data_IF_938242057929
#
_entry.id   IF_938242057929
#
_cell.length_a   1.000
_cell.length_b   1.000
_cell.length_c   1.000
_cell.angle_alpha   90.00
_cell.angle_beta   90.00
_cell.angle_gamma   90.00
#
_symmetry.space_group_name_H-M   'P 1'
#
loop_
_entity.id
_entity.type
_entity.pdbx_description
1 polymer ?
#
# COMPACT_ATOMS: atom_id res chain seq x y z
N UNK A 1 -27.82 10.71 -2.59
CA UNK A 1 -26.47 10.63 -3.14
C UNK A 1 -26.71 9.54 -4.06
N UNK A 2 -25.91 9.78 -5.19
CA UNK A 2 -25.49 9.13 -6.08
C UNK A 2 -25.44 7.24 -5.60
N UNK A 3 -25.89 6.72 -6.59
CA UNK A 3 -25.66 4.84 -6.19
C UNK A 3 -23.84 4.57 -6.27
N UNK A 4 -22.98 5.31 -7.16
CA UNK A 4 -21.71 4.97 -6.97
C UNK A 4 -20.94 5.34 -5.80
N UNK A 5 -21.61 6.54 -5.69
CA UNK A 5 -20.67 7.49 -4.32
C UNK A 5 -21.44 6.59 -2.73
N UNK A 6 -22.29 6.20 -2.68
CA UNK A 6 -22.89 5.11 -1.68
C UNK A 6 -22.08 4.16 -1.84
N UNK A 7 -21.79 3.65 -3.07
CA UNK A 7 -21.32 2.07 -2.88
C UNK A 7 -19.75 2.34 -2.65
N UNK A 8 -19.03 3.50 -3.38
CA UNK A 8 -17.45 4.01 -3.24
C UNK A 8 -17.39 3.85 -1.62
N UNK A 9 -18.23 4.96 -1.06
CA UNK A 9 -17.85 4.90 0.32
C UNK A 9 -17.86 3.21 1.50
N UNK A 10 -19.08 2.92 1.03
CA UNK A 10 -19.63 1.91 1.83
C UNK A 10 -17.91 0.74 1.37
N UNK A 11 -17.37 0.46 0.54
CA UNK A 11 -15.97 -0.23 0.08
C UNK A 11 -15.04 0.53 0.95
N UNK A 12 -14.74 2.15 0.63
CA UNK A 12 -13.47 2.94 0.86
C UNK A 12 -13.41 2.77 2.05
N UNK A 13 -14.27 2.59 3.11
CA UNK A 13 -14.60 2.99 4.77
C UNK A 13 -14.05 1.88 4.98
N UNK A 14 -14.12 0.66 4.98
CA UNK A 14 -13.88 -0.46 5.84
C UNK A 14 -12.26 -0.29 5.50
N UNK A 15 -11.78 -0.25 4.06
CA UNK A 15 -10.26 -0.27 3.64
C UNK A 15 -9.68 0.77 3.88
N UNK A 16 -10.14 2.24 4.58
CA UNK A 16 -9.51 3.38 5.09
C UNK A 16 -9.00 3.02 6.69
N UNK A 17 -9.87 2.23 7.16
CA UNK A 17 -9.44 2.09 8.42
C UNK A 17 -8.64 0.82 8.43
N UNK A 18 -9.26 -0.37 7.74
CA UNK A 18 -7.76 -1.78 7.63
C UNK A 18 -6.22 -0.91 7.37
N UNK A 19 -5.73 0.36 6.37
CA UNK A 19 -4.71 0.76 5.98
C UNK A 19 -4.34 1.73 7.67
N UNK A 20 -5.07 2.44 8.16
CA UNK A 20 -4.70 3.49 9.08
C UNK A 20 -4.24 2.49 10.70
N UNK A 21 -5.10 1.42 10.68
CA UNK A 21 -5.06 0.47 11.55
C UNK A 21 -3.40 -0.26 11.13
N UNK A 22 -3.17 -0.73 10.29
CA UNK A 22 -1.64 -0.82 9.64
C UNK A 22 -0.64 0.07 9.75
N UNK A 23 -0.85 1.57 9.60
CA UNK A 23 0.02 2.74 10.06
C UNK A 23 0.10 3.04 11.81
N UNK A 24 -0.81 2.55 12.52
CA UNK A 24 -0.76 2.77 13.61
C UNK A 24 0.26 2.12 14.30
N UNK A 25 -0.20 0.83 13.99
CA UNK A 25 0.49 -0.66 14.68
C UNK A 25 2.38 -0.95 14.29
N UNK A 26 2.56 -0.18 12.84
CA UNK A 26 3.39 0.38 12.11
C UNK A 26 4.64 1.36 13.55
N UNK A 27 3.53 2.44 13.23
CA UNK A 27 4.11 3.36 14.82
C UNK A 27 4.30 2.74 16.38
N UNK A 28 3.54 1.91 16.59
CA UNK A 28 3.77 1.48 18.04
C UNK A 28 4.47 0.62 18.11
N UNK A 29 4.80 -0.31 17.03
CA UNK A 29 5.85 -1.55 17.42
C UNK A 29 7.74 -0.70 16.76
N UNK A 30 7.60 0.39 16.51
CA UNK A 30 8.76 1.10 16.82
C UNK A 30 8.75 1.56 18.04
N UNK A 31 7.47 2.10 18.79
CA UNK A 31 8.05 2.76 20.07
C UNK A 31 8.30 1.56 20.78
N UNK A 32 8.07 0.33 20.46
CA UNK A 32 8.30 -0.73 21.72
C UNK A 32 9.46 -0.91 21.28
N UNK A 33 10.31 -1.29 20.17
CA UNK A 33 11.64 -1.79 19.65
C UNK A 33 12.17 -0.73 19.81
N UNK A 34 11.90 0.79 20.10
CA UNK A 34 12.73 1.85 20.25
C UNK A 34 13.91 1.97 22.13
N UNK A 35 13.14 0.88 22.76
CA UNK A 35 13.50 0.69 23.75
C UNK A 35 14.68 -0.19 24.44
N UNK A 36 14.98 -0.91 23.05
CA UNK A 36 15.94 -2.19 22.82
C UNK A 36 17.03 -1.54 22.38
N UNK A 37 17.23 0.01 22.21
CA UNK A 37 18.52 0.75 22.04
C UNK A 37 18.56 1.08 20.27
N UNK A 38 19.58 1.69 19.79
CA UNK A 38 19.71 2.15 18.56
C UNK A 38 19.66 1.01 17.57
N UNK A 39 20.77 -0.07 18.19
CA UNK A 39 21.08 -1.21 16.75
C UNK A 39 20.05 -1.62 17.00
N UNK A 40 18.81 -2.44 17.52
CA UNK A 40 17.31 -2.79 17.65
C UNK A 40 16.67 -2.02 16.74
N UNK A 41 16.49 -0.45 16.88
CA UNK A 41 15.77 0.05 15.63
C UNK A 41 16.41 0.04 14.58
N UNK A 42 17.74 0.06 14.38
CA UNK A 42 18.27 0.02 12.71
C UNK A 42 17.93 -1.23 12.17
N UNK A 43 18.11 -2.42 12.85
CA UNK A 43 18.11 -3.87 12.59
C UNK A 43 16.38 -3.74 12.01
N UNK A 44 15.50 -3.46 12.80
CA UNK A 44 14.14 -3.54 12.29
C UNK A 44 13.60 -2.43 11.55
N UNK A 45 14.23 -1.49 11.34
CA UNK A 45 14.34 -0.03 10.71
C UNK A 45 14.50 -0.54 8.85
N UNK A 46 15.73 -1.41 8.72
CA UNK A 46 15.96 -2.06 7.61
C UNK A 46 15.03 -3.27 7.21
N UNK A 47 14.86 -4.00 8.14
CA UNK A 47 14.13 -5.15 7.64
C UNK A 47 12.64 -4.51 7.35
N UNK A 48 11.93 -3.53 8.10
CA UNK A 48 10.75 -3.09 7.73
C UNK A 48 11.24 -3.10 5.96
N UNK A 49 12.13 -1.97 5.70
CA UNK A 49 12.23 -1.90 4.14
C UNK A 49 12.40 -2.65 3.21
N UNK A 50 13.11 -4.37 3.76
CA UNK A 50 12.94 -5.32 2.75
C UNK A 50 11.56 -5.99 2.96
N UNK A 51 11.09 -5.82 3.99
CA UNK A 51 9.46 -6.12 3.66
C UNK A 51 8.38 -5.42 3.06
N UNK A 52 8.47 -4.24 3.05
CA UNK A 52 7.91 -3.38 1.96
C UNK A 52 8.05 -3.60 0.73
N UNK A 53 9.60 -3.85 0.18
CA UNK A 53 9.80 -4.53 -0.86
C UNK A 53 8.93 -5.74 -1.65
N UNK A 54 9.49 -6.69 -0.26
CA UNK A 54 8.53 -8.09 -0.76
C UNK A 54 6.68 -8.12 -1.03
N UNK A 55 6.26 -6.70 0.19
CA UNK A 55 5.07 -6.35 -0.10
C UNK A 55 4.94 -6.04 -1.50
N UNK A 56 5.79 -5.74 -2.19
CA UNK A 56 5.31 -5.77 -3.60
C UNK A 56 4.98 -6.67 -4.13
N UNK A 57 5.92 -7.95 -4.11
CA UNK A 57 5.53 -9.04 -4.77
C UNK A 57 4.56 -10.23 -4.61
N UNK A 58 3.61 -9.68 -3.11
CA UNK A 58 3.04 -10.12 -2.45
C UNK A 58 1.57 -9.22 -2.89
N UNK A 59 1.50 -8.32 -3.16
CA UNK A 59 0.53 -7.48 -4.35
C UNK A 59 0.05 -8.04 -5.43
N UNK A 60 0.74 -8.75 -5.97
CA UNK A 60 0.37 -9.23 -7.35
C UNK A 60 -0.37 -10.35 -7.31
N UNK A 61 -0.53 -10.51 -5.93
CA UNK A 61 -1.44 -11.99 -6.06
C UNK A 61 -2.91 -11.33 -5.40
N UNK A 62 -2.76 -10.62 -4.60
CA UNK A 62 -3.53 -9.87 -3.45
C UNK A 62 -4.90 -9.25 -4.63
N UNK A 63 -4.27 -8.25 -5.63
CA UNK A 63 -4.49 -7.01 -6.22
C UNK A 63 -5.23 -8.00 -7.58
N UNK A 64 -4.19 -8.82 -8.32
CA UNK A 64 -4.76 -9.42 -9.23
C UNK A 64 -5.87 -10.57 -8.92
N UNK A 65 -6.11 -10.83 -7.74
CA UNK A 65 -7.29 -11.96 -7.73
C UNK A 65 -8.61 -10.88 -7.13
N UNK A 66 -8.02 -9.94 -6.72
CA UNK A 66 -9.21 -8.92 -6.45
C UNK A 66 -9.65 -8.25 -7.49
N UNK A 67 -9.04 -7.87 -8.50
CA UNK A 67 -9.78 -7.26 -9.95
C UNK A 67 -10.51 -8.27 -10.30
N UNK A 68 -9.87 -9.46 -10.67
CA UNK A 68 -10.81 -10.65 -11.78
C UNK A 68 -11.71 -11.05 -10.81
N UNK A 69 -11.71 -11.34 -9.64
CA UNK A 69 -13.07 -11.79 -8.76
C UNK A 69 -13.84 -11.08 -9.14
N UNK A 70 -13.46 -9.61 -8.75
CA UNK A 70 -14.71 -8.50 -8.97
C UNK A 70 -15.39 -8.48 -10.36
N UNK A 71 -14.69 -8.55 -11.09
CA UNK A 71 -14.91 -8.85 -12.92
C UNK A 71 -15.64 -10.37 -12.84
N UNK A 72 -15.33 -11.05 -12.55
CA UNK A 72 -15.73 -12.83 -12.55
C UNK A 72 -17.23 -12.50 -11.88
N UNK A 73 -17.37 -11.94 -10.89
CA UNK A 73 -19.07 -11.69 -9.63
C UNK A 73 -20.11 -11.04 -10.65
N UNK A 74 -19.49 -10.25 -10.91
CA UNK A 74 -19.69 -8.80 -12.06
C UNK A 74 -20.97 -9.84 -13.04
N UNK A 75 -20.04 -10.43 -13.84
CA UNK A 75 -20.54 -10.90 -15.01
C UNK A 75 -21.54 -12.83 -14.27
N UNK A 76 -21.53 -12.72 -13.04
CA UNK A 76 -22.32 -14.16 -13.27
C UNK A 76 -21.04 -15.58 -13.13
N UNK A 77 -19.85 -15.17 -13.63
CA UNK A 77 -19.05 -16.24 -14.28
C UNK A 77 -18.86 -17.24 -13.00
N UNK A 78 -19.66 -18.27 -12.42
CA UNK A 78 -18.58 -19.29 -10.94
C UNK A 78 -17.34 -20.07 -11.71
N UNK A 79 -17.10 -20.54 -13.05
CA UNK A 79 -15.95 -20.57 -12.94
C UNK A 79 -14.88 -20.00 -13.24
N UNK A 80 -14.99 -18.61 -13.68
CA UNK A 80 -14.28 -17.41 -13.77
C UNK A 80 -13.75 -17.01 -12.17
N UNK A 81 -15.05 -17.02 -11.51
CA UNK A 81 -14.49 -17.09 -10.24
C UNK A 81 -13.82 -17.66 -9.77
N UNK A 82 -13.83 -19.25 -9.88
CA UNK A 82 -12.86 -19.99 -9.36
C UNK A 82 -11.37 -20.15 -9.56
N UNK A 83 -11.59 -19.63 -10.90
CA UNK A 83 -10.05 -19.65 -11.80
C UNK A 83 -9.27 -18.36 -10.97
N UNK A 84 -9.78 -17.15 -10.84
CA UNK A 84 -8.97 -16.40 -9.78
C UNK A 84 -8.82 -16.26 -8.52
N UNK A 85 -9.74 -17.52 -8.10
CA UNK A 85 -9.03 -18.15 -6.22
C UNK A 85 -7.95 -18.93 -6.78
N UNK A 86 -7.95 -19.83 -7.32
CA UNK A 86 -7.06 -20.71 -7.66
C UNK A 86 -5.76 -20.08 -8.23
N UNK A 87 -5.82 -18.54 -9.21
CA UNK A 87 -4.62 -18.70 -9.69
C UNK A 87 -3.62 -17.88 -8.74
N UNK A 88 -4.20 -16.96 -7.51
CA UNK A 88 -3.90 -16.35 -6.48
C UNK A 88 -3.57 -16.95 -5.16
N UNK A 89 -4.10 -18.66 -5.18
CA UNK A 89 -3.57 -19.79 -4.05
C UNK A 89 -2.29 -20.37 -5.04
N UNK A 90 -2.34 -20.64 -6.38
CA UNK A 90 -1.02 -21.28 -7.15
C UNK A 90 0.04 -19.90 -7.48
N UNK A 91 -0.17 -18.84 -7.38
CA UNK A 91 1.10 -17.72 -6.93
C UNK A 91 1.58 -18.07 -5.98
N UNK A 92 0.66 -18.31 -4.75
CA UNK A 92 1.43 -17.99 -3.10
C UNK A 92 1.90 -19.56 -3.08
N UNK A 93 1.70 -20.26 -3.68
CA UNK A 93 1.85 -21.67 -3.43
C UNK A 93 3.73 -21.50 -4.29
N UNK A 94 4.00 -21.04 -5.37
CA UNK A 94 5.10 -20.77 -6.16
C UNK A 94 5.77 -20.19 -5.49
N UNK A 95 5.35 -18.89 -5.24
CA UNK A 95 6.25 -17.52 -4.99
C UNK A 95 6.86 -17.51 -3.60
N UNK A 96 6.12 -18.16 -2.34
CA UNK A 96 5.83 -18.14 -1.20
C UNK A 96 7.12 -18.97 -0.65
N UNK A 97 6.99 -20.26 -0.88
CA UNK A 97 8.91 -21.39 -0.60
C UNK A 97 9.94 -20.49 -1.39
N UNK A 98 10.15 -20.03 -2.66
CA UNK A 98 11.17 -19.47 -3.53
C UNK A 98 11.55 -17.83 -2.66
N UNK A 99 10.47 -16.75 -1.80
CA UNK A 99 10.66 -15.93 -1.34
C UNK A 99 11.48 -16.69 0.25
N UNK A 100 10.51 -17.84 1.21
CA UNK A 100 10.62 -18.36 2.53
C UNK A 100 11.79 -18.81 2.51
N UNK A 101 12.39 -19.44 2.02
CA UNK A 101 13.49 -20.38 1.97
C UNK A 101 14.51 -19.94 1.46
N UNK A 102 14.74 -18.91 0.27
CA UNK A 102 15.31 -18.25 -0.25
C UNK A 102 15.99 -17.16 0.82
N UNK A 103 15.04 -16.35 1.15
CA UNK A 103 15.58 -15.32 2.05
C UNK A 103 15.82 -16.28 2.81
N UNK A 104 15.61 -17.15 3.94
CA UNK A 104 16.29 -17.66 5.40
C UNK A 104 17.83 -18.41 5.01
N UNK A 105 17.76 -18.23 3.90
CA UNK A 105 19.19 -19.40 3.15
C UNK A 105 19.79 -18.02 3.39
N UNK A 106 19.62 -17.17 2.57
CA UNK A 106 20.40 -15.58 2.37
C UNK A 106 19.77 -14.58 3.60
N UNK A 107 19.64 -14.60 4.72
CA UNK A 107 19.07 -13.97 5.53
C UNK A 107 21.12 -13.35 5.97
N UNK A 108 21.97 -13.73 5.72
CA UNK A 108 23.51 -13.46 6.11
C UNK A 108 23.88 -12.41 5.16
N UNK A 109 23.85 -12.42 3.86
CA UNK A 109 24.05 -11.87 2.86
C UNK A 109 23.05 -10.37 2.49
N UNK A 110 21.64 -10.95 3.09
CA UNK A 110 20.97 -9.81 2.65
C UNK A 110 21.06 -9.10 4.05
N UNK A 111 21.28 -9.39 5.08
CA UNK A 111 21.28 -8.41 6.23
C UNK A 111 22.85 -7.42 5.78
N UNK A 112 23.90 -7.97 5.62
CA UNK A 112 25.32 -7.43 5.26
C UNK A 112 24.80 -6.01 3.94
N UNK A 113 24.32 -6.78 2.84
CA UNK A 113 24.05 -5.74 2.01
C UNK A 113 22.86 -4.55 2.49
N UNK A 114 22.07 -4.76 2.92
CA UNK A 114 21.33 -3.75 3.14
C UNK A 114 21.81 -2.42 4.70
N UNK A 115 22.37 -3.36 5.55
CA UNK A 115 23.35 -2.00 6.48
C UNK A 115 24.42 -1.80 5.35
N UNK A 116 24.99 -2.06 4.74
CA UNK A 116 26.39 -1.51 4.59
C UNK A 116 27.37 -2.42 4.98
N UNK A 117 28.81 -2.37 4.25
CA UNK A 117 30.17 -2.86 4.36
C UNK A 117 30.65 -2.30 6.12
N UNK A 118 30.26 -1.52 6.40
CA UNK A 118 30.34 -0.73 7.79
C UNK A 118 29.42 -0.70 9.00
N UNK A 119 28.21 -1.62 8.85
CA UNK A 119 27.72 -1.90 9.68
C UNK A 119 28.08 -2.28 10.96
N UNK A 120 27.70 -2.08 12.20
CA UNK A 120 28.16 -2.34 13.93
C UNK A 120 27.74 -4.27 13.73
N UNK A 121 28.79 -4.45 14.36
CA UNK A 121 28.54 -6.42 14.11
C UNK A 121 27.46 -6.94 14.84
N UNK A 122 27.05 -5.75 16.60
CA UNK A 122 25.80 -6.10 16.92
C UNK A 122 24.17 -5.89 16.08
N UNK A 123 24.33 -4.85 15.11
CA UNK A 123 22.78 -4.49 14.45
C UNK A 123 23.00 -5.92 13.56
N UNK A 124 24.24 -6.15 12.82
CA UNK A 124 24.38 -7.00 12.02
C UNK A 124 23.25 -8.58 12.20
N UNK A 125 23.96 -8.92 13.66
CA UNK A 125 23.48 -9.98 14.51
C UNK A 125 21.87 -10.13 14.96
N UNK A 126 21.48 -8.64 15.11
CA UNK A 126 20.11 -8.25 15.55
C UNK A 126 19.19 -8.67 13.94
N UNK A 127 19.74 -8.14 13.05
CA UNK A 127 18.96 -8.07 11.25
C UNK A 127 18.99 -9.50 11.23
N UNK A 128 20.27 -10.21 11.29
CA UNK A 128 19.77 -12.01 11.41
C UNK A 128 19.18 -12.60 11.71
N UNK A 129 19.01 -12.32 13.38
CA UNK A 129 17.83 -12.80 14.09
C UNK A 129 16.37 -12.44 13.45
N UNK A 130 16.28 -10.98 13.60
CA UNK A 130 14.88 -10.57 12.66
C UNK A 130 14.26 -11.42 11.66
N UNK A 131 15.45 -10.95 10.37
CA UNK A 131 14.85 -12.22 9.47
C UNK A 131 15.04 -13.59 9.41
N UNK A 132 15.76 -14.34 10.80
CA UNK A 132 14.82 -15.72 10.41
C UNK A 132 13.59 -15.89 10.97
N UNK A 133 12.88 -15.25 11.74
CA UNK A 133 11.32 -15.50 11.73
C UNK A 133 10.17 -14.28 10.44
N UNK A 134 10.97 -13.35 10.11
CA UNK A 134 10.60 -12.31 9.33
C UNK A 134 10.30 -12.95 7.99
N UNK A 135 11.35 -13.51 7.64
CA UNK A 135 11.50 -13.77 6.04
C UNK A 135 10.43 -15.45 5.50
N UNK A 136 10.48 -16.41 6.41
CA UNK A 136 9.08 -17.21 6.34
C UNK A 136 8.05 -16.97 7.02
N UNK A 137 7.94 -15.64 7.79
CA UNK A 137 6.82 -15.68 8.23
C UNK A 137 5.88 -14.61 6.89
N UNK A 138 6.57 -13.59 6.18
CA UNK A 138 5.87 -14.14 4.78
C UNK A 138 4.87 -14.66 3.67
N UNK A 139 5.43 -15.95 4.57
CA UNK A 139 4.14 -16.91 4.01
C UNK A 139 2.71 -16.46 4.25
N UNK A 140 2.59 -15.99 5.92
CA UNK A 140 1.32 -16.08 6.43
C UNK A 140 1.05 -14.46 5.55
N UNK A 141 1.65 -13.33 5.71
CA UNK A 141 1.26 -12.00 5.16
C UNK A 141 1.13 -12.54 4.34
N UNK A 142 1.89 -13.39 2.83
CA UNK A 142 1.24 -13.57 1.45
C UNK A 142 -0.01 -14.31 1.35
N UNK A 143 -0.26 -15.26 2.01
CA UNK A 143 -1.58 -15.96 2.70
C UNK A 143 -2.87 -15.22 2.68
N UNK A 144 -2.66 -14.27 3.60
CA UNK A 144 -3.31 -13.24 4.46
C UNK A 144 -3.93 -11.90 3.25
N UNK A 145 -2.75 -11.53 2.25
CA UNK A 145 -3.36 -10.97 1.02
C UNK A 145 -4.44 -11.19 0.30
N UNK A 146 -4.13 -12.98 -0.22
CA UNK A 146 -5.03 -13.72 -1.01
C UNK A 146 -6.27 -13.66 -0.44
N UNK A 147 -6.27 -13.99 0.64
CA UNK A 147 -7.45 -14.07 1.73
C UNK A 147 -8.58 -12.83 1.47
N UNK A 148 -7.27 -11.85 2.19
CA UNK A 148 -8.05 -10.77 2.03
C UNK A 148 -8.42 -9.88 0.07
N UNK A 149 -7.93 -10.16 -0.78
CA UNK A 149 -8.21 -10.06 -2.11
C UNK A 149 -9.31 -10.80 -2.98
N UNK A 150 -9.52 -11.96 -2.02
CA UNK A 150 -10.76 -12.90 -2.46
C UNK A 150 -12.15 -12.27 -1.84
N UNK A 151 -11.78 -11.84 -0.41
CA UNK A 151 -12.74 -11.26 -0.03
C UNK A 151 -13.52 -10.14 -0.54
N UNK A 152 -12.45 -8.81 -0.85
CA UNK A 152 -12.45 -7.92 -1.21
C UNK A 152 -13.33 -8.00 -2.75
N UNK A 153 -12.67 -8.99 -3.46
CA UNK A 153 -13.15 -9.16 -4.78
C UNK A 153 -14.87 -9.54 -4.66
N UNK A 154 -15.40 -10.55 -3.59
CA UNK A 154 -16.33 -10.82 -3.67
C UNK A 154 -17.20 -9.47 -3.17
N UNK A 155 -16.71 -8.17 -3.02
CA UNK A 155 -17.40 -7.04 -2.49
C UNK A 155 -17.02 -7.04 -0.55
N UNK A 156 -16.77 -7.80 -0.21
CA UNK A 156 -16.83 -7.85 1.25
C UNK A 156 -15.09 -7.19 1.34
N UNK A 157 -15.58 -5.80 2.48
CA UNK A 157 -14.45 -4.83 2.72
C UNK A 157 -13.93 -5.28 4.36
N UNK A 158 -15.20 -5.63 4.62
CA UNK A 158 -15.51 -5.41 6.31
C UNK A 158 -14.59 -6.39 6.87
N UNK A 159 -14.95 -7.80 6.14
CA UNK A 159 -14.37 -8.89 6.94
C UNK A 159 -12.46 -8.60 6.94
N UNK A 160 -11.57 -8.26 5.74
CA UNK A 160 -10.77 -7.72 5.45
C UNK A 160 -10.08 -6.81 6.97
N UNK A 161 -10.61 -6.11 7.08
CA UNK A 161 -11.04 -4.86 7.65
C UNK A 161 -10.79 -5.36 9.21
N UNK A 162 -11.97 -6.43 9.70
CA UNK A 162 -11.60 -6.83 11.12
C UNK A 162 -10.60 -7.85 11.41
N UNK A 163 -10.46 -8.53 10.33
CA UNK A 163 -9.19 -9.36 10.31
C UNK A 163 -7.40 -8.18 10.36
N UNK A 164 -7.30 -7.28 9.92
CA UNK A 164 -6.25 -6.21 9.94
C UNK A 164 -6.72 -5.90 11.57
N UNK A 165 -7.28 -5.83 11.57
CA UNK A 165 -7.89 -5.21 13.07
C UNK A 165 -7.18 -6.14 14.52
N UNK A 166 -7.63 -7.40 13.95
CA UNK A 166 -7.38 -8.45 15.47
C UNK A 166 -5.91 -8.71 14.93
N UNK A 167 -5.59 -9.22 13.64
CA UNK A 167 -3.70 -9.08 13.73
C UNK A 167 -2.95 -8.03 14.55
N UNK A 168 -3.36 -6.82 14.11
CA UNK A 168 -2.42 -5.37 14.88
C UNK A 168 -3.02 -5.82 16.05
N UNK A 169 -4.10 -5.56 16.84
CA UNK A 169 -4.84 -5.78 18.24
C UNK A 169 -3.63 -6.95 18.47
N UNK A 170 -3.37 -8.21 17.92
CA UNK A 170 -2.73 -8.97 18.68
C UNK A 170 -1.16 -8.94 18.90
N UNK A 171 -0.63 -7.95 17.50
CA UNK A 171 0.66 -7.83 17.73
C UNK A 171 1.14 -6.54 18.93
N UNK A 172 0.22 -5.58 18.65
CA UNK A 172 0.16 -4.50 19.90
C UNK A 172 0.27 -5.29 21.52
N UNK A 173 -1.04 -6.21 21.92
CA UNK A 173 -0.76 -7.23 22.75
C UNK A 173 0.61 -8.10 22.77
N UNK A 174 0.88 -9.01 22.06
CA UNK A 174 2.08 -9.61 22.02
C UNK A 174 3.77 -8.93 22.20
N UNK A 175 3.19 -7.80 21.40
CA UNK A 175 5.06 -7.15 21.37
C UNK A 175 5.51 -6.99 23.09
N UNK A 176 4.73 -6.22 24.12
CA UNK A 176 5.36 -6.25 24.88
C UNK A 176 5.62 -7.42 25.78
N UNK A 177 4.84 -8.39 25.93
CA UNK A 177 4.97 -9.60 26.20
C UNK A 177 6.30 -10.35 25.88
N UNK A 178 6.32 -10.54 24.31
CA UNK A 178 7.75 -11.03 23.89
C UNK A 178 8.88 -10.14 23.98
N UNK A 179 8.47 -9.22 23.64
CA UNK A 179 9.68 -8.09 23.40
C UNK A 179 10.54 -7.72 24.63
N UNK A 180 9.55 -7.65 25.66
CA UNK A 180 9.98 -7.16 27.05
C UNK A 180 9.67 -8.28 28.00
N UNK A 181 8.27 -8.65 28.51
CA UNK A 181 8.91 -9.81 29.54
C UNK A 181 9.54 -11.32 29.05
N UNK A 182 9.43 -11.53 28.36
CA UNK A 182 10.35 -12.88 27.52
C UNK A 182 11.45 -12.17 27.15
N UNK A 183 11.73 -11.13 27.25
CA UNK A 183 13.35 -10.79 27.25
C UNK A 183 13.90 -11.29 25.58
N UNK A 184 12.62 -11.38 24.38
CA UNK A 184 13.09 -11.71 23.55
C UNK A 184 13.63 -11.14 22.12
N UNK A 185 13.94 -9.00 22.53
CA UNK A 185 14.46 -8.24 21.85
C UNK A 185 13.57 -8.22 20.86
N UNK A 186 14.52 -8.21 19.72
CA UNK A 186 14.11 -8.04 18.56
C UNK A 186 13.57 -9.28 17.81
N UNK A 187 13.63 -10.51 18.09
CA UNK A 187 13.18 -11.62 17.54
C UNK A 187 11.64 -11.93 17.69
N UNK A 188 11.41 -11.01 19.39
CA UNK A 188 9.97 -10.75 19.97
C UNK A 188 9.51 -10.24 19.01
N UNK A 189 9.46 -9.11 18.40
CA UNK A 189 8.59 -7.90 17.85
C UNK A 189 8.70 -8.63 16.34
N UNK A 190 9.44 -9.89 15.33
CA UNK A 190 9.26 -10.65 14.28
C UNK A 190 8.11 -11.77 15.28
N UNK A 191 8.42 -12.53 16.10
CA UNK A 191 7.02 -13.24 16.76
C UNK A 191 5.83 -13.31 16.44
N UNK A 192 5.71 -11.66 17.57
CA UNK A 192 4.57 -11.20 17.31
C UNK A 192 3.54 -10.87 16.26
N UNK A 193 4.34 -10.24 15.23
CA UNK A 193 4.01 -9.90 14.04
C UNK A 193 3.55 -11.55 13.41
N UNK A 194 3.99 -12.59 13.08
CA UNK A 194 3.92 -13.75 12.71
C UNK A 194 3.03 -14.14 13.23
N UNK A 195 2.66 -14.61 14.85
CA UNK A 195 1.69 -15.15 15.29
C UNK A 195 0.49 -13.98 15.20
N UNK A 196 0.75 -12.78 15.46
CA UNK A 196 -0.50 -12.03 15.41
C UNK A 196 -1.47 -12.12 13.87
N UNK A 197 -0.95 -12.03 12.96
CA UNK A 197 -0.95 -12.81 11.27
C UNK A 197 -1.17 -13.63 11.61
N UNK A 198 -0.67 -15.19 11.89
CA UNK A 198 -0.99 -16.02 11.66
C UNK A 198 -2.86 -16.56 12.32
N UNK A 199 -3.19 -15.98 13.36
CA UNK A 199 -4.33 -15.85 14.10
C UNK A 199 -5.36 -15.33 13.19
N UNK A 200 -5.00 -14.48 12.89
CA UNK A 200 -6.15 -13.61 11.54
C UNK A 200 -6.05 -14.57 10.22
N UNK A 201 -5.13 -14.91 9.82
CA UNK A 201 -4.85 -15.77 8.77
C UNK A 201 -6.16 -17.06 9.32
N UNK A 202 -5.91 -17.52 9.99
CA UNK A 202 -6.57 -19.02 10.66
C UNK A 202 -8.40 -18.68 10.69
N UNK A 203 -8.58 -17.30 11.25
CA UNK A 203 -9.55 -16.74 11.23
C UNK A 203 -10.40 -16.53 10.05
N UNK A 204 -9.47 -15.62 9.04
CA UNK A 204 -10.06 -15.21 7.56
C UNK A 204 -10.12 -16.59 6.77
N UNK A 205 -9.38 -17.34 7.01
CA UNK A 205 -9.27 -18.88 5.89
C UNK A 205 -10.54 -19.37 6.53
N UNK A 206 -11.04 -19.69 7.70
CA UNK A 206 -12.67 -20.50 8.57
C UNK A 206 -14.27 -19.47 7.95
N UNK A 207 -13.78 -18.05 7.77
CA UNK A 207 -14.92 -17.19 7.13
C UNK A 207 -14.57 -17.71 5.96
N UNK A 208 -13.33 -17.30 5.14
CA UNK A 208 -13.88 -17.92 3.63
C UNK A 208 -14.49 -19.38 2.99
N UNK A 209 -14.23 -20.35 3.94
CA UNK A 209 -15.28 -21.48 3.88
C UNK A 209 -16.35 -21.21 3.82
N UNK A 210 -16.90 -20.43 4.73
CA UNK A 210 -18.21 -19.98 4.75
C UNK A 210 -18.61 -19.13 4.20
N UNK A 211 -17.95 -18.49 3.58
CA UNK A 211 -18.97 -17.67 1.93
C UNK A 211 -18.72 -18.23 1.16
N UNK A 212 -17.26 -19.64 0.23
CA UNK A 212 -17.29 -19.60 -0.65
C UNK A 212 -18.67 -20.78 -0.68
N UNK A 213 -19.38 -20.89 -1.96
CA UNK A 213 -20.37 -21.77 -2.27
C UNK A 213 -19.91 -23.08 -2.16
N UNK A 214 -20.44 -24.25 -1.53
CA UNK A 214 -20.29 -26.12 -0.98
C UNK A 214 -20.52 -26.63 -2.01
N UNK A 215 -19.59 -26.77 -3.04
CA UNK A 215 -19.54 -27.63 -4.01
C UNK A 215 -18.45 -28.24 -4.74
N UNK A 216 -18.01 -28.47 -5.74
CA UNK A 216 -16.72 -29.10 -6.23
C UNK A 216 -15.08 -28.22 -5.99
N UNK A 217 -14.28 -28.63 -5.43
CA UNK A 217 -13.62 -27.91 -4.37
C UNK A 217 -12.54 -26.44 -5.34
N UNK A 218 -13.07 -25.45 -4.39
CA UNK A 218 -12.29 -24.26 -5.18
C UNK A 218 -11.04 -24.23 -5.64
N UNK A 219 -10.47 -25.64 -5.81
CA UNK A 219 -8.77 -25.43 -5.99
C UNK A 219 -8.96 -26.87 -7.03
N UNK A 220 -10.26 -27.47 -7.04
CA UNK A 220 -9.94 -28.53 -8.39
C UNK A 220 -10.66 -27.65 -9.73
N UNK A 221 -9.43 -28.66 -10.98
CA UNK A 221 -10.05 -27.52 -12.46
C UNK A 221 -9.01 -27.78 -12.77
N UNK A 222 -8.90 -27.92 -13.99
CA UNK A 222 -7.79 -27.45 -14.83
C UNK A 222 -7.65 -26.20 -15.16
N UNK A 223 -6.20 -25.92 -15.63
CA UNK A 223 -5.89 -24.61 -16.06
C UNK A 223 -5.00 -23.70 -15.04
N UNK A 224 -4.29 -24.67 -13.86
CA UNK A 224 -3.57 -23.52 -13.05
C UNK A 224 -2.61 -22.67 -13.22
N UNK A 225 -1.73 -23.14 -14.27
CA UNK A 225 -1.21 -21.81 -14.79
C UNK A 225 -1.71 -20.59 -15.42
N UNK A 226 -3.01 -21.38 -16.32
CA UNK A 226 -3.47 -20.25 -16.75
C UNK A 226 -4.29 -18.79 -15.29
N UNK A 227 -4.68 -19.46 -14.91
CA UNK A 227 -5.31 -18.79 -13.98
C UNK A 227 -4.18 -18.20 -12.86
N UNK A 228 -3.25 -18.49 -12.74
CA UNK A 228 -1.96 -18.07 -12.01
C UNK A 228 -1.56 -17.10 -12.69
N UNK A 229 -1.00 -17.15 -14.32
CA UNK A 229 -1.10 -16.26 -15.45
C UNK A 229 -1.95 -15.01 -15.41
N UNK A 230 -3.29 -15.34 -15.30
CA UNK A 230 -4.34 -14.37 -15.47
C UNK A 230 -4.31 -13.39 -14.45
N UNK A 231 -4.36 -14.13 -13.37
CA UNK A 231 -3.63 -12.93 -11.69
C UNK A 231 -2.77 -12.42 -12.48
N UNK A 232 -1.70 -12.71 -12.29
CA UNK A 232 -0.47 -12.39 -12.30
C UNK A 232 -0.30 -10.98 -13.53
N UNK A 233 -0.90 -11.62 -14.76
CA UNK A 233 -0.84 -10.21 -16.00
C UNK A 233 -1.90 -9.10 -15.10
N UNK A 234 -2.68 -9.15 -14.33
CA UNK A 234 -3.17 -8.41 -13.70
C UNK A 234 -2.86 -7.65 -12.58
N UNK A 235 -2.30 -8.56 -11.93
CA UNK A 235 -1.54 -7.80 -10.42
C UNK A 235 -0.35 -7.36 -11.06
N UNK A 236 0.81 -7.74 -11.70
CA UNK A 236 1.96 -7.27 -11.71
C UNK A 236 2.10 -6.09 -12.19
N UNK A 237 1.69 -5.21 -12.89
CA UNK A 237 1.38 -4.01 -13.40
C UNK A 237 0.89 -2.62 -12.06
N UNK A 238 -0.03 -3.45 -11.12
CA UNK A 238 -0.47 -2.63 -9.92
C UNK A 238 0.62 -2.90 -9.06
N UNK A 239 1.33 -4.10 -8.78
CA UNK A 239 2.49 -3.97 -8.14
C UNK A 239 3.84 -3.53 -8.48
N UNK A 240 3.77 -3.33 -9.79
CA UNK A 240 4.80 -2.57 -10.36
C UNK A 240 4.62 -0.85 -10.08
N UNK A 241 3.39 -0.58 -10.08
CA UNK A 241 2.92 0.99 -9.62
C UNK A 241 3.32 1.14 -8.60
N UNK A 242 2.80 0.37 -7.55
CA UNK A 242 3.50 0.49 -6.17
C UNK A 242 5.04 0.72 -6.04
N UNK A 243 5.81 -0.35 -6.18
CA UNK A 243 7.56 -0.62 -6.66
C UNK A 243 7.90 0.72 -6.52
N UNK A 244 7.70 1.28 -8.04
CA UNK A 244 8.03 2.55 -8.57
C UNK A 244 7.82 3.67 -7.35
N UNK A 245 6.54 3.85 -7.11
CA UNK A 245 6.57 4.89 -6.07
C UNK A 245 7.38 4.70 -4.65
N UNK A 246 7.09 3.51 -4.41
CA UNK A 246 7.58 3.32 -3.06
C UNK A 246 9.67 4.00 -3.36
N UNK A 247 10.45 3.38 -4.39
CA UNK A 247 11.24 3.39 -5.05
C UNK A 247 11.83 5.36 -5.08
N UNK A 248 10.62 5.73 -5.85
CA UNK A 248 11.00 7.69 -6.30
C UNK A 248 10.55 8.17 -4.72
N UNK A 249 9.51 7.35 -3.14
CA UNK A 249 9.67 8.06 -2.28
C UNK A 249 10.90 7.83 -1.57
N UNK A 250 11.78 7.12 -1.79
CA UNK A 250 13.06 6.37 -1.52
C UNK A 250 14.17 7.26 -1.51
N UNK A 251 14.43 7.47 -3.13
CA UNK A 251 15.05 8.24 -3.69
C UNK A 251 14.53 9.94 -4.19
N UNK A 252 13.77 10.59 -3.47
CA UNK A 252 13.06 12.03 -2.65
C UNK A 252 13.76 12.11 -1.16
N UNK A 253 13.72 11.39 -0.64
CA UNK A 253 14.62 11.38 0.46
C UNK A 253 15.85 11.66 0.70
N UNK A 254 16.96 10.90 -0.63
CA UNK A 254 18.13 11.16 -0.77
C UNK A 254 18.41 12.79 -1.42
N UNK A 255 17.39 13.28 -1.98
CA UNK A 255 17.32 14.28 -2.40
C UNK A 255 17.70 15.69 -1.68
N UNK A 256 16.13 15.33 -0.90
CA UNK A 256 16.18 15.82 0.74
C UNK A 256 17.39 16.17 1.40
N UNK A 257 18.42 15.30 1.34
CA UNK A 257 18.97 14.79 2.25
C UNK A 257 20.03 15.51 2.30
N UNK A 258 20.73 16.09 0.52
CA UNK A 258 21.47 17.33 -0.18
C UNK A 258 20.95 18.65 0.98
N UNK A 259 19.59 18.95 1.05
CA UNK A 259 19.09 20.15 1.58
C UNK A 259 19.66 20.55 2.90
N UNK A 260 20.00 19.41 3.74
CA UNK A 260 20.12 19.19 5.01
C UNK A 260 19.40 18.52 6.09
N UNK A 261 20.09 18.13 7.90
CA UNK A 261 20.15 17.28 8.06
C UNK A 261 18.65 17.41 8.67
N UNK A 262 18.47 18.80 9.14
CA UNK A 262 16.91 19.44 9.81
C UNK A 262 15.83 18.55 8.54
N UNK A 263 16.08 18.95 8.02
CA UNK A 263 15.10 19.50 6.48
C UNK A 263 14.49 17.78 5.88
N UNK A 264 15.64 16.92 6.38
CA UNK A 264 15.10 15.69 6.40
C UNK A 264 14.27 15.10 7.80
N UNK A 265 14.85 15.39 8.66
CA UNK A 265 13.79 15.01 10.30
C UNK A 265 12.58 15.43 9.40
N UNK A 266 12.52 16.68 9.15
CA UNK A 266 11.03 17.89 9.19
C UNK A 266 10.22 16.73 8.03
N UNK A 267 10.69 16.83 6.64
CA UNK A 267 10.11 15.56 5.97
C UNK A 267 9.84 13.96 6.48
N UNK A 268 10.47 13.59 7.18
CA UNK A 268 9.96 12.70 7.92
C UNK A 268 9.12 12.28 8.61
N UNK A 269 9.07 13.60 9.68
CA UNK A 269 7.39 13.75 10.94
C UNK A 269 6.41 14.28 9.53
N UNK A 270 7.09 15.23 8.60
CA UNK A 270 5.66 15.64 8.31
C UNK A 270 4.73 14.53 7.02
N UNK A 271 6.12 13.93 6.84
CA UNK A 271 4.93 12.83 5.66
C UNK A 271 4.31 11.88 6.60
N UNK A 272 4.78 11.26 7.89
CA UNK A 272 3.82 11.00 8.72
C UNK A 272 2.10 11.03 9.10
N UNK A 273 2.40 13.14 9.11
CA UNK A 273 1.02 13.00 9.05
C UNK A 273 0.17 13.22 7.62
N UNK A 274 1.01 13.24 6.74
CA UNK A 274 0.10 13.10 4.67
C UNK A 274 0.37 11.71 5.00
N UNK A 275 0.42 11.04 5.73
CA UNK A 275 -0.14 9.09 5.39
C UNK A 275 -1.47 8.90 5.51
N UNK A 276 -2.09 9.71 6.88
CA UNK A 276 -3.53 9.62 7.14
C UNK A 276 -4.16 10.01 5.78
N UNK A 277 -4.26 11.35 5.15
CA UNK A 277 -4.88 11.82 3.87
C UNK A 277 -4.54 10.71 2.77
N UNK A 278 -3.34 10.25 2.92
CA UNK A 278 -2.85 9.41 1.67
C UNK A 278 -3.31 8.16 1.57
N UNK A 279 -3.31 7.46 2.73
CA UNK A 279 -4.43 6.01 2.96
C UNK A 279 -5.98 6.42 2.67
N UNK A 280 -6.20 7.60 2.73
CA UNK A 280 -7.87 7.79 2.22
C UNK A 280 -7.52 7.55 0.92
N UNK A 281 -7.04 8.18 0.06
CA UNK A 281 -7.20 7.95 -1.40
C UNK A 281 -6.67 6.97 -1.84
N UNK A 282 -5.76 6.24 -1.48
CA UNK A 282 -5.57 4.86 -1.62
C UNK A 282 -6.62 3.34 -0.98
N UNK A 283 -7.84 3.89 -0.26
CA UNK A 283 -9.20 3.53 -0.07
C UNK A 283 -10.08 3.50 -1.14
N UNK A 284 -10.13 4.70 -1.51
CA UNK A 284 -10.92 5.16 -2.64
C UNK A 284 -10.77 4.39 -3.75
N UNK A 285 -9.23 4.73 -4.37
CA UNK A 285 -9.13 3.98 -5.11
C UNK A 285 -9.09 2.55 -5.61
N UNK A 286 -8.76 1.69 -4.27
CA UNK A 286 -9.16 0.20 -3.96
C UNK A 286 -10.57 -0.31 -4.30
N UNK A 287 -11.51 1.06 -3.68
CA UNK A 287 -13.30 0.75 -3.80
C UNK A 287 -13.47 1.11 -4.94
N UNK A 288 -12.79 2.11 -6.08
CA UNK A 288 -13.15 2.39 -7.20
C UNK A 288 -12.48 1.07 -8.48
N UNK A 289 -11.45 0.31 -8.10
CA UNK A 289 -10.82 -0.50 -8.74
C UNK A 289 -12.12 -1.93 -8.68
N UNK A 290 -12.60 -2.20 -7.29
CA UNK A 290 -13.43 -3.45 -7.20
C UNK A 290 -15.15 -3.07 -7.87
N UNK A 291 -14.89 -1.57 -7.53
CA UNK A 291 -16.60 -1.08 -8.24
C UNK A 291 -16.50 -1.03 -9.71
N UNK A 292 -15.31 -0.75 -10.33
CA UNK A 292 -15.46 -0.69 -11.81
C UNK A 292 -15.37 -1.96 -12.32
N UNK A 293 -14.32 -2.95 -11.83
CA UNK A 293 -14.30 -4.24 -12.33
C UNK A 293 -15.52 -5.24 -12.12
N UNK A 294 -16.74 -5.05 -10.89
CA UNK A 294 -17.87 -5.38 -11.05
C UNK A 294 -18.88 -4.81 -11.79
N UNK A 295 -18.92 -3.91 -12.27
CA UNK A 295 -19.67 -3.30 -13.00
C UNK A 295 -19.41 -3.30 -14.57
N UNK A 296 -18.33 -3.91 -15.16
CA UNK A 296 -17.46 -4.32 -16.36
C UNK A 296 -17.76 -5.49 -16.68
N UNK A 297 -17.99 -6.41 -15.53
CA UNK A 297 -17.86 -7.84 -15.69
C UNK A 297 -19.73 -8.02 -15.71
N UNK A 298 -20.62 -7.17 -15.06
CA UNK A 298 -22.02 -7.09 -15.31
C UNK A 298 -22.40 -6.14 -17.12
N UNK A 299 -21.52 -6.02 -17.55
CA UNK A 299 -21.54 -5.44 -18.74
C UNK A 299 -22.38 -4.00 -18.59
N UNK A 300 -22.04 -3.50 -17.50
CA UNK A 300 -22.21 -1.60 -17.40
C UNK A 300 -20.97 -1.26 -17.38
N UNK A 301 -21.11 -0.32 -18.73
CA UNK A 301 -19.83 0.79 -19.06
C UNK A 301 -19.89 2.20 -18.41
N UNK A 302 -20.00 2.10 -16.99
CA UNK A 302 -20.32 3.20 -16.07
C UNK A 302 -18.71 3.61 -15.62
N UNK A 303 -17.74 3.36 -15.96
CA UNK A 303 -16.47 3.73 -15.32
C UNK A 303 -16.10 5.41 -15.52
N UNK A 304 -16.95 6.28 -16.49
CA UNK A 304 -16.90 8.04 -16.58
C UNK A 304 -17.30 8.29 -15.08
N UNK A 305 -18.81 7.45 -14.96
CA UNK A 305 -19.11 7.83 -13.80
C UNK A 305 -19.21 7.86 -12.50
N UNK A 306 -18.44 6.89 -12.13
CA UNK A 306 -17.36 5.98 -11.12
C UNK A 306 -16.50 7.09 -11.50
N UNK A 307 -15.68 6.99 -12.43
CA UNK A 307 -14.48 8.25 -12.10
C UNK A 307 -14.82 9.26 -11.38
N UNK A 308 -15.72 10.23 -11.88
CA UNK A 308 -16.11 11.22 -11.26
C UNK A 308 -16.76 11.43 -10.29
N UNK A 309 -17.39 10.37 -9.29
CA UNK A 309 -17.50 10.32 -8.57
C UNK A 309 -16.62 10.19 -7.50
N UNK A 310 -15.35 9.18 -7.75
CA UNK A 310 -13.87 9.40 -6.96
C UNK A 310 -13.23 9.83 -6.84
N UNK A 311 -13.04 10.87 -8.21
CA UNK A 311 -12.90 12.28 -8.06
C UNK A 311 -13.29 13.35 -7.03
N UNK A 312 -14.37 13.63 -7.15
CA UNK A 312 -14.96 14.14 -6.26
C UNK A 312 -14.83 13.66 -4.67
N UNK A 313 -14.76 12.44 -4.60
CA UNK A 313 -14.19 11.88 -3.16
C UNK A 313 -13.35 12.49 -2.50
N UNK A 314 -12.41 11.94 -3.56
CA UNK A 314 -10.91 12.21 -3.21
C UNK A 314 -10.30 13.19 -3.12
N UNK A 315 -11.18 14.46 -4.13
CA UNK A 315 -10.73 15.68 -4.13
C UNK A 315 -11.50 16.29 -3.12
N UNK A 316 -12.70 16.20 -2.51
CA UNK A 316 -13.11 17.05 -1.43
C UNK A 316 -12.31 16.14 0.13
N UNK A 317 -11.40 15.02 0.07
CA UNK A 317 -10.80 14.65 1.04
C UNK A 317 -9.80 15.42 1.05
N UNK A 318 -8.99 15.45 0.10
CA UNK A 318 -7.81 16.29 -0.50
C UNK A 318 -8.36 18.03 0.16
N UNK A 319 -8.86 18.69 -0.09
CA UNK A 319 -9.39 19.63 0.05
C UNK A 319 -9.83 20.07 2.09
N UNK A 320 -9.67 19.74 2.08
CA UNK A 320 -10.19 19.35 3.74
C UNK A 320 -8.89 18.88 4.28
N UNK A 321 -7.87 17.93 3.62
CA UNK A 321 -6.64 17.76 4.30
C UNK A 321 -5.50 18.53 4.51
N UNK A 322 -5.32 19.34 3.10
CA UNK A 322 -4.93 20.43 2.71
C UNK A 322 -5.05 21.68 3.92
N UNK A 323 -6.51 21.87 3.95
CA UNK A 323 -6.62 23.12 4.53
C UNK A 323 -6.39 22.90 6.03
N UNK A 324 -6.94 21.68 6.30
CA UNK A 324 -5.96 20.90 8.06
C UNK A 324 -4.75 21.25 8.38
N UNK A 325 -4.06 20.93 7.32
CA UNK A 325 -2.41 20.88 7.52
C UNK A 325 -1.90 22.11 7.31
N UNK A 326 -2.89 23.35 6.49
CA UNK A 326 -2.37 24.85 6.58
C UNK A 326 -2.68 25.63 7.96
N UNK A 327 -3.84 24.95 8.52
CA UNK A 327 -3.84 25.30 9.80
C UNK A 327 -2.95 24.56 11.00
N UNK A 328 -3.37 23.22 11.12
CA UNK A 328 -2.73 23.23 12.20
C UNK A 328 -1.53 22.17 12.18
N UNK A 329 -0.83 22.75 10.83
CA UNK A 329 0.68 22.19 10.61
C UNK A 329 1.85 22.36 12.20
N UNK A 330 1.97 23.72 12.83
CA UNK A 330 2.83 23.48 13.67
C UNK A 330 2.34 22.59 15.06
N UNK A 331 0.62 22.57 15.11
CA UNK A 331 0.94 21.92 16.37
C UNK A 331 0.71 19.98 15.77
N UNK A 332 0.57 20.33 14.51
CA UNK A 332 0.79 18.36 14.18
C UNK A 332 2.75 18.55 14.37
N UNK A 333 3.32 18.93 13.78
CA UNK A 333 4.99 19.31 14.15
C UNK A 333 5.59 19.16 15.21
N UNK A 334 5.00 19.91 16.41
CA UNK A 334 5.22 20.39 17.60
C UNK A 334 4.86 19.25 18.11
N UNK A 335 3.20 18.58 18.33
CA UNK A 335 2.85 17.27 19.05
C UNK A 335 4.05 15.52 18.59
N UNK A 336 4.36 16.04 17.50
CA UNK A 336 5.59 14.93 17.12
C UNK A 336 6.77 15.31 17.67
N UNK A 337 7.16 15.78 18.56
CA UNK A 337 8.28 16.46 19.09
C UNK A 337 9.46 17.25 18.23
N UNK A 338 8.77 17.79 17.07
CA UNK A 338 9.85 18.58 16.63
C UNK A 338 10.25 19.82 16.90
N UNK A 339 11.53 20.42 17.70
CA UNK A 339 11.61 21.68 18.11
C UNK A 339 12.74 22.55 16.99
N UNK A 340 12.69 23.91 17.20
CA UNK A 340 13.77 24.56 16.55
C UNK A 340 13.76 24.77 14.86
N UNK A 341 14.70 24.00 14.37
CA UNK A 341 14.45 24.31 12.74
C UNK A 341 14.03 23.57 12.63
N UNK A 342 14.00 21.94 12.73
CA UNK A 342 13.10 21.15 12.41
C UNK A 342 11.50 21.67 12.15
N UNK A 343 10.76 22.11 13.57
CA UNK A 343 9.61 22.33 13.63
C UNK A 343 9.05 23.28 12.69
N UNK A 344 10.13 24.21 12.35
CA UNK A 344 10.17 25.48 11.20
C UNK A 344 9.66 25.05 9.93
N UNK A 345 11.01 23.67 9.46
CA UNK A 345 10.66 23.44 8.16
C UNK A 345 9.58 22.38 7.77
N UNK A 346 9.31 21.71 8.78
CA UNK A 346 8.08 20.99 8.69
C UNK A 346 6.56 21.39 9.00
N UNK A 347 6.66 22.76 9.38
CA UNK A 347 5.42 23.72 9.35
C UNK A 347 5.24 24.29 7.82
N UNK A 348 6.46 24.68 7.00
CA UNK A 348 6.65 24.93 6.11
C UNK A 348 6.43 24.04 4.61
N UNK A 349 7.07 22.92 5.48
CA UNK A 349 6.49 21.71 4.12
C UNK A 349 5.05 21.10 4.06
N UNK A 350 4.24 21.24 5.38
CA UNK A 350 3.11 21.06 5.30
C UNK A 350 2.20 22.03 4.95
N UNK A 351 2.70 23.28 5.17
CA UNK A 351 2.14 24.80 4.12
C UNK A 351 2.17 24.42 2.86
N UNK A 352 3.09 24.01 2.15
CA UNK A 352 3.21 24.07 0.95
C UNK A 352 3.05 22.81 0.15
N UNK A 353 2.71 21.71 0.87
CA UNK A 353 2.46 20.27 0.10
C UNK A 353 0.80 20.66 -0.43
N UNK A 354 0.05 21.47 0.16
CA UNK A 354 -1.29 21.14 -0.75
C UNK A 354 -1.74 21.24 -2.21
N UNK A 355 -1.14 21.61 -2.89
CA UNK A 355 -1.45 21.54 -4.22
C UNK A 355 -0.68 20.02 -4.83
N UNK A 356 0.22 19.66 -4.59
CA UNK A 356 0.82 18.38 -4.62
C UNK A 356 -0.40 17.24 -4.34
N UNK A 357 -0.72 17.76 -2.73
CA UNK A 357 -1.28 16.41 -2.55
C UNK A 357 -3.31 16.50 -2.95
N UNK A 358 -3.57 17.67 -3.35
CA UNK A 358 -5.11 17.62 -4.45
C UNK A 358 -4.52 17.00 -5.90
N UNK A 359 -3.49 17.21 -6.50
CA UNK A 359 -3.21 16.47 -7.67
C UNK A 359 -3.09 15.43 -7.40
N UNK A 360 -2.17 13.98 -6.65
CA UNK A 360 -2.16 12.74 -5.60
C UNK A 360 -3.10 12.56 -5.55
N UNK A 361 -4.08 12.72 -5.33
CA UNK A 361 -6.15 12.44 -4.89
C UNK A 361 -6.64 12.26 -6.03
N UNK A 362 -6.34 13.03 -6.74
CA UNK A 362 -7.11 13.23 -8.65
C UNK A 362 -6.25 11.99 -9.56
N UNK A 363 -4.31 11.44 -9.21
CA UNK A 363 -4.44 10.23 -9.60
C UNK A 363 -4.12 9.39 -9.31
N UNK A 364 -4.21 9.01 -7.82
CA UNK A 364 -4.97 7.86 -7.22
C UNK A 364 -6.00 7.24 -7.42
N UNK A 365 -7.03 8.51 -7.25
CA UNK A 365 -8.66 8.21 -7.42
C UNK A 365 -8.84 7.30 -8.87
N UNK A 366 -8.51 8.43 -9.65
CA UNK A 366 -8.23 7.38 -11.55
C UNK A 366 -7.92 6.41 -11.44
N UNK A 367 -6.55 6.13 -10.97
CA UNK A 367 -5.82 5.20 -11.27
C UNK A 367 -6.68 3.82 -10.77
N UNK A 368 -7.89 3.97 -9.70
CA UNK A 368 -8.75 2.71 -9.45
C UNK A 368 -9.12 2.61 -10.46
N UNK A 369 -9.52 3.54 -11.54
CA UNK A 369 -10.57 2.88 -13.16
C UNK A 369 -9.32 2.27 -13.72
N UNK A 370 -8.65 2.83 -13.85
CA UNK A 370 -8.10 2.36 -14.78
C UNK A 370 -7.47 0.53 -14.34
N UNK A 371 -7.54 0.46 -12.87
CA UNK A 371 -7.13 -0.98 -12.23
C UNK A 371 -8.49 -1.76 -12.66
N UNK A 372 -9.68 -1.46 -12.19
CA UNK A 372 -10.87 -2.29 -12.25
C UNK A 372 -10.96 -2.46 -14.18
N UNK A 373 -10.37 -1.74 -14.68
CA UNK A 373 -10.67 -1.98 -16.10
C UNK A 373 -9.55 -3.17 -16.71
N UNK A 374 -8.62 -3.12 -16.42
CA UNK A 374 -8.07 -4.14 -16.49
C UNK A 374 -6.54 -3.41 -17.78
N UNK A 375 -6.33 -1.71 -16.91
CA UNK A 375 -5.22 -0.76 -17.82
C UNK A 375 -4.50 -0.37 -17.08
N UNK A 376 -4.34 -1.09 -16.21
CA UNK A 376 -2.99 -1.02 -15.48
C UNK A 376 -1.61 -0.93 -15.27
N UNK A 377 -1.18 -1.18 -16.44
CA UNK A 377 -0.06 -0.95 -17.33
C UNK A 377 0.09 0.83 -17.98
N UNK A 378 -0.93 1.56 -18.07
CA UNK A 378 -0.88 2.69 -18.70
C UNK A 378 -0.13 3.12 -17.30
N UNK A 379 -1.13 3.35 -16.16
CA UNK A 379 -0.59 3.84 -14.91
C UNK A 379 0.94 3.40 -14.38
N UNK A 380 1.14 2.25 -14.72
CA UNK A 380 3.22 1.81 -14.40
C UNK A 380 3.84 3.30 -15.24
N UNK A 381 3.55 3.36 -16.79
CA UNK A 381 4.21 4.28 -17.13
C UNK A 381 4.16 5.63 -16.84
N UNK A 382 2.64 6.20 -16.46
CA UNK A 382 2.71 7.51 -15.94
C UNK A 382 3.21 7.72 -14.45
N UNK A 383 3.32 6.63 -13.79
CA UNK A 383 4.04 6.54 -12.55
C UNK A 383 5.17 7.00 -12.61
N UNK A 384 5.94 6.32 -13.58
CA UNK A 384 7.55 5.96 -13.52
C UNK A 384 7.78 7.26 -14.07
N UNK A 385 7.00 7.93 -15.52
CA UNK A 385 7.26 9.49 -15.79
C UNK A 385 7.44 10.21 -15.54
N UNK A 386 6.43 10.30 -13.99
CA UNK A 386 5.96 10.97 -12.92
C UNK A 386 7.23 11.02 -11.55
N UNK A 387 7.87 9.69 -11.29
CA UNK A 387 8.84 9.89 -10.58
C UNK A 387 10.13 10.26 -11.25
N UNK A 388 10.22 9.89 -12.77
CA UNK A 388 11.74 10.32 -13.08
C UNK A 388 12.00 11.76 -13.16
N UNK A 389 10.07 12.36 -13.56
CA UNK A 389 10.38 14.03 -13.26
C UNK A 389 10.07 14.36 -12.23
N UNK A 390 9.59 13.93 -11.11
CA UNK A 390 9.92 14.37 -9.78
C UNK A 390 11.46 14.78 -9.82
N UNK A 391 12.38 13.77 -9.49
CA UNK A 391 13.46 13.44 -8.96
C UNK A 391 14.48 14.50 -10.08
N UNK A 392 14.06 14.38 -11.17
CA UNK A 392 15.01 15.52 -11.97
C UNK A 392 14.61 16.98 -11.32
N UNK A 393 12.96 17.56 -11.14
CA UNK A 393 12.38 18.66 -10.65
C UNK A 393 13.10 19.00 -9.11
N UNK A 394 12.84 17.91 -8.43
CA UNK A 394 13.63 18.33 -6.89
C UNK A 394 15.20 18.01 -6.72
N UNK A 395 15.56 17.81 -7.88
CA UNK A 395 16.81 17.80 -8.01
C UNK A 395 17.45 19.65 -7.95
N UNK A 396 16.67 19.72 -9.04
CA UNK A 396 16.75 21.09 -10.10
C UNK A 396 16.64 22.50 -8.65
N UNK A 397 15.26 22.28 -8.01
CA UNK A 397 14.82 23.00 -7.43
C UNK A 397 15.14 22.88 -5.82
N UNK A 398 15.75 21.81 -5.39
CA UNK A 398 16.75 21.98 -4.26
C UNK A 398 17.41 22.84 -3.53
N UNK A 399 17.62 23.77 -4.08
CA UNK A 399 18.22 25.16 -3.69
C UNK A 399 17.24 26.16 -3.01
N UNK A 400 15.98 26.08 -3.35
CA UNK A 400 15.12 26.55 -2.89
C UNK A 400 14.25 25.88 -1.45
N UNK A 401 14.98 24.60 -0.78
CA UNK A 401 14.76 24.15 0.51
C UNK A 401 13.60 23.33 -0.10
N UNK A 402 13.09 22.80 1.30
CA UNK A 402 11.81 22.17 1.14
C UNK A 402 10.29 22.64 0.49
N UNK A 403 10.79 24.05 -0.03
CA UNK A 403 9.28 25.03 -0.48
C UNK A 403 8.98 23.99 -2.15
N UNK A 404 10.88 24.21 -2.50
CA UNK A 404 10.98 23.65 -3.62
C UNK A 404 10.88 22.13 -4.06
N UNK A 405 11.14 21.84 -3.07
CA UNK A 405 10.65 19.77 -3.48
C UNK A 405 9.23 19.82 -2.84
N UNK A 406 8.88 20.87 -2.62
CA UNK A 406 6.96 20.52 -2.88
C UNK A 406 6.21 21.53 -4.15
N UNK A 407 7.34 22.82 -4.85
CA UNK A 407 6.87 22.50 -6.16
C UNK A 407 7.22 21.87 -7.01
N UNK A 408 8.26 21.28 -6.86
CA UNK A 408 8.55 19.71 -7.99
C UNK A 408 7.33 18.29 -7.90
N UNK A 409 7.58 18.37 -6.54
CA UNK A 409 6.05 17.04 -6.45
C UNK A 409 5.21 16.86 -7.02
N UNK A 410 4.32 18.70 -6.81
CA UNK A 410 3.32 19.36 -7.39
C UNK A 410 3.50 19.33 -8.90
N UNK A 411 4.44 19.37 -9.66
CA UNK A 411 4.62 19.98 -10.70
C UNK A 411 4.69 18.95 -12.11
N UNK A 412 5.55 17.61 -10.85
CA UNK A 412 5.50 16.27 -11.59
C UNK A 412 4.68 15.37 -11.22
N UNK A 413 3.75 15.63 -10.27
CA UNK A 413 1.90 14.89 -10.72
C UNK A 413 1.24 15.58 -11.46
N UNK A 414 1.16 17.09 -11.95
CA UNK A 414 0.45 17.44 -12.85
C UNK A 414 0.05 16.85 -14.12
N UNK A 415 1.47 16.54 -14.32
CA UNK A 415 1.82 15.82 -15.92
C UNK A 415 0.54 14.41 -15.84
N UNK A 416 1.20 13.16 -15.06
CA UNK A 416 0.43 12.14 -15.22
C UNK A 416 -1.23 12.05 -14.54
N UNK A 417 -1.18 13.09 -13.80
CA UNK A 417 -2.75 13.62 -13.32
C UNK A 417 -3.39 14.06 -14.64
N UNK A 418 -3.09 14.65 -15.33
CA UNK A 418 -3.77 15.44 -16.68
C UNK A 418 -3.54 14.22 -17.85
N UNK A 419 -2.75 13.69 -18.12
CA UNK A 419 -2.66 12.45 -19.13
C UNK A 419 -3.61 11.43 -18.45
N UNK A 420 -3.97 10.80 -17.16
CA UNK A 420 -4.64 10.25 -16.61
C UNK A 420 -6.37 10.71 -16.65
N UNK A 421 -6.59 12.41 -16.59
CA UNK A 421 -7.82 12.67 -16.37
C UNK A 421 -8.02 12.87 -18.19
N UNK A 422 -7.28 13.32 -18.93
CA UNK A 422 -7.31 13.05 -20.17
C UNK A 422 -8.03 11.52 -21.14
N UNK A 423 -7.44 10.61 -21.19
CA UNK A 423 -7.38 9.09 -21.01
C UNK A 423 -8.94 8.70 -20.17
N UNK A 424 -8.87 8.88 -19.38
CA UNK A 424 -10.33 8.88 -18.66
C UNK A 424 -11.69 9.22 -19.35
N UNK A 425 -11.56 10.75 -19.52
CA UNK A 425 -12.16 11.50 -20.31
C UNK A 425 -12.83 10.49 -21.82
N UNK A 426 -11.88 10.28 -22.40
CA UNK A 426 -12.32 9.35 -23.46
C UNK A 426 -12.83 7.79 -23.72
N UNK A 427 -13.02 7.44 -22.13
CA UNK A 427 -13.91 6.26 -21.56
C UNK A 427 -15.46 7.01 -21.44
N UNK A 428 -15.79 8.25 -21.69
CA UNK A 428 -17.04 8.71 -21.65
C UNK A 428 -17.83 8.57 -22.92
N UNK A 429 -18.94 7.62 -23.36
CA UNK A 429 -19.29 7.12 -24.60
C UNK A 429 -20.01 8.56 -25.41
N UNK A 430 -20.45 9.67 -24.35
CA UNK A 430 -21.02 10.83 -24.56
C UNK A 430 -19.75 11.76 -25.90
N UNK A 431 -18.36 11.64 -25.38
CA UNK A 431 -17.85 11.95 -26.61
C UNK A 431 -17.38 11.75 -27.54
N UNK A 432 -17.62 10.53 -27.94
CA UNK A 432 -16.99 9.07 -28.45
C UNK A 432 -18.10 9.26 -30.02
N UNK A 433 -19.09 10.36 -29.78
CA UNK A 433 -20.41 9.96 -30.69
C UNK A 433 -19.95 11.26 -31.34
N UNK A 434 -19.09 11.01 -32.85
CA UNK A 434 -19.20 12.15 -33.89
C UNK A 434 -21.09 12.92 -33.70
N UNK A 435 -20.89 13.95 -33.72
CA UNK A 435 -22.18 14.40 -34.03
C UNK A 435 -22.94 14.52 -35.67
#
# INVERSE_FOLDING_TARGET
>A
MGEHRRRLLALAGPVYAELLAGVAAGIINTVWVARLGGDAVAAVAVATNVENVLLGVVLVAGSGTTVLLARARGAGDAEAMRGAVRGGWVLWALVTPLVAIGGYAGRAPLAALVLGGGADPGALALTRAYFALALPGIAVLFASNVVGGVLKGLGDTRTPMRLSLLANGLILALDPLLVLALHLGVRGAALSTVLGRSVALLCGLVLLRRRLPRGKGWLAGGGLVADARGVAATGLPMSADFVIRMAGTLALVGVVARIGVAEVAAYGIATKALYVATMSFYAVRQATAIHTAHLIGAGREERAAVGREALRLSGGIAVLASAFLLAAGPWIVGGLGAGGAVAVAGTLYLRCVGPYLLLLACYIALGGVFEGSGRAAVLVRLTAYGQVLQLALAYALSGYGLPGVCLAMALATALPCAAAARLHRGLDPAVTRPS
#
